data_IF_990999262766
#
_entry.id   IF_990999262766
#
_cell.length_a   1.000
_cell.length_b   1.000
_cell.length_c   1.000
_cell.angle_alpha   90.00
_cell.angle_beta   90.00
_cell.angle_gamma   90.00
#
_symmetry.space_group_name_H-M   'P 1'
#
loop_
_entity.id
_entity.type
_entity.pdbx_description
1 polymer ?
#
# COMPACT_ATOMS: atom_id res chain seq x y z
N UNK A 1 -26.55 26.69 -9.04
CA UNK A 1 -25.59 25.52 -9.39
C UNK A 1 -24.46 25.25 -9.19
N UNK A 2 -24.01 25.80 -8.23
CA UNK A 2 -23.24 25.64 -6.85
C UNK A 2 -23.52 25.15 -5.91
N UNK A 3 -24.72 25.95 -5.22
CA UNK A 3 -24.96 25.28 -4.15
C UNK A 3 -25.35 23.71 -4.21
N UNK A 4 -25.87 23.10 -5.27
CA UNK A 4 -26.47 21.70 -5.33
C UNK A 4 -25.07 20.94 -5.10
N UNK A 5 -24.61 21.17 -6.33
CA UNK A 5 -23.21 20.38 -6.24
C UNK A 5 -22.68 19.93 -5.00
N UNK A 6 -22.19 21.32 -3.91
CA UNK A 6 -21.89 21.10 -2.94
C UNK A 6 -22.59 20.46 -2.14
N UNK A 7 -23.84 20.30 -2.00
CA UNK A 7 -24.88 19.60 -1.13
C UNK A 7 -24.71 18.05 -1.49
N UNK A 8 -24.35 18.34 -2.91
CA UNK A 8 -24.63 16.39 -3.19
C UNK A 8 -22.38 15.83 -2.80
N UNK A 9 -21.25 16.97 -2.96
CA UNK A 9 -20.53 16.42 -2.44
C UNK A 9 -20.33 15.64 -0.74
N UNK A 10 -21.42 17.28 -0.08
CA UNK A 10 -21.19 16.80 1.31
C UNK A 10 -22.16 15.88 1.61
N UNK A 11 -23.43 15.51 1.06
CA UNK A 11 -23.86 14.58 0.90
C UNK A 11 -23.57 13.01 0.92
N UNK A 12 -22.70 13.06 0.20
CA UNK A 12 -21.69 11.79 -0.41
C UNK A 12 -20.50 11.39 0.47
N UNK A 13 -19.92 12.58 1.21
CA UNK A 13 -18.88 12.12 2.58
C UNK A 13 -19.58 12.09 3.51
N UNK A 14 -20.72 12.32 4.34
CA UNK A 14 -21.62 11.61 5.28
C UNK A 14 -22.08 10.18 4.94
N UNK A 15 -22.62 10.02 4.37
CA UNK A 15 -23.09 9.14 3.63
C UNK A 15 -21.89 7.72 3.87
N UNK A 16 -20.91 7.95 3.22
CA UNK A 16 -19.80 6.88 3.41
C UNK A 16 -18.40 7.35 4.91
N UNK A 17 -18.71 8.29 5.70
CA UNK A 17 -17.79 8.45 6.57
C UNK A 17 -16.59 7.86 7.06
N UNK A 18 -16.88 6.86 6.93
CA UNK A 18 -15.94 5.59 7.32
C UNK A 18 -14.73 5.17 6.26
N UNK A 19 -14.72 5.06 4.77
CA UNK A 19 -14.15 5.40 3.93
C UNK A 19 -13.54 6.72 3.72
N UNK A 20 -14.14 7.98 3.61
CA UNK A 20 -13.58 9.38 4.15
C UNK A 20 -12.20 9.35 5.44
N UNK A 21 -12.83 8.88 6.44
CA UNK A 21 -11.88 8.69 7.66
C UNK A 21 -10.85 7.72 7.50
N UNK A 22 -10.89 6.53 6.73
CA UNK A 22 -9.68 5.63 6.18
C UNK A 22 -8.69 6.25 5.53
N UNK A 23 -9.43 7.16 4.63
CA UNK A 23 -9.00 7.91 3.22
C UNK A 23 -7.83 9.57 4.12
N UNK A 24 -8.41 9.70 5.24
CA UNK A 24 -7.95 11.06 5.90
C UNK A 24 -7.12 10.10 6.94
N UNK A 25 -7.00 9.70 7.18
CA UNK A 25 -6.06 8.77 8.28
C UNK A 25 -4.74 8.37 8.01
N UNK A 26 -4.92 7.83 6.26
CA UNK A 26 -3.83 7.57 5.55
C UNK A 26 -2.59 8.88 5.33
N UNK A 27 -3.80 9.93 5.11
CA UNK A 27 -3.21 11.01 4.92
C UNK A 27 -2.74 12.23 5.84
N UNK A 28 -2.84 11.46 7.06
CA UNK A 28 -2.10 12.32 8.43
C UNK A 28 -1.44 11.77 8.44
N UNK A 29 -1.25 10.12 8.43
CA UNK A 29 0.11 9.41 8.51
C UNK A 29 1.20 10.00 7.50
N UNK A 30 0.76 10.42 6.18
CA UNK A 30 1.57 10.61 5.27
C UNK A 30 2.46 11.52 5.40
N UNK A 31 1.57 12.49 5.61
CA UNK A 31 1.78 13.90 6.17
C UNK A 31 2.72 14.06 7.38
N UNK A 32 2.58 13.77 7.94
CA UNK A 32 3.26 13.09 9.01
C UNK A 32 4.89 12.51 8.66
N UNK A 33 4.85 11.64 8.04
CA UNK A 33 6.01 10.82 7.43
C UNK A 33 6.86 11.81 6.65
N UNK A 34 5.99 12.09 5.36
CA UNK A 34 6.97 13.30 4.17
C UNK A 34 7.50 14.19 5.32
N UNK A 35 6.78 14.88 6.46
CA UNK A 35 7.60 15.65 7.12
C UNK A 35 8.56 15.42 7.80
N UNK A 36 8.54 14.21 8.72
CA UNK A 36 9.71 13.82 8.86
C UNK A 36 10.75 13.74 8.21
N UNK A 37 10.48 13.30 7.06
CA UNK A 37 11.58 12.66 6.10
C UNK A 37 12.27 13.88 5.68
N UNK A 38 11.43 15.12 4.87
CA UNK A 38 11.79 16.12 4.51
C UNK A 38 12.71 16.80 5.91
N UNK A 39 12.44 16.66 6.92
CA UNK A 39 13.43 17.14 7.95
C UNK A 39 14.45 16.57 7.86
N UNK A 40 14.75 15.42 8.33
CA UNK A 40 15.92 15.15 7.86
C UNK A 40 16.99 14.77 6.66
N UNK A 41 15.87 14.82 5.53
CA UNK A 41 16.67 15.43 4.26
C UNK A 41 16.87 16.89 3.76
N UNK A 42 16.35 17.81 4.48
CA UNK A 42 16.00 19.43 3.81
C UNK A 42 16.87 19.77 5.16
N UNK A 43 16.98 20.00 6.31
CA UNK A 43 17.77 20.48 7.66
C UNK A 43 18.59 19.28 8.38
N UNK A 44 18.46 18.26 8.01
CA UNK A 44 19.83 17.48 8.49
C UNK A 44 20.94 17.64 7.48
N UNK A 45 22.51 17.12 8.25
CA UNK A 45 23.61 17.32 8.10
C UNK A 45 24.37 15.74 7.82
N UNK A 46 25.20 15.66 6.76
CA UNK A 46 26.02 14.74 6.86
C UNK A 46 25.03 13.40 6.31
N UNK A 47 25.24 12.06 6.80
CA UNK A 47 24.76 11.09 7.24
C UNK A 47 23.36 10.91 7.07
N UNK A 48 22.66 11.93 7.51
CA UNK A 48 21.25 12.33 7.83
C UNK A 48 20.60 12.16 6.50
N UNK A 49 21.24 13.40 5.66
CA UNK A 49 20.66 13.49 4.15
C UNK A 49 20.51 12.36 3.58
N UNK A 50 21.41 11.36 3.58
CA UNK A 50 21.36 9.97 2.48
C UNK A 50 19.85 9.17 3.17
N UNK A 51 19.76 9.15 4.74
CA UNK A 51 18.99 8.62 4.84
C UNK A 51 17.64 9.27 4.91
N UNK A 52 17.52 10.90 5.06
CA UNK A 52 16.33 11.08 4.58
C UNK A 52 15.80 11.16 3.16
N UNK A 53 16.79 11.30 2.15
CA UNK A 53 15.96 10.80 0.63
C UNK A 53 15.54 9.47 0.51
N UNK A 54 16.32 8.23 1.23
CA UNK A 54 15.89 6.97 1.22
C UNK A 54 14.28 6.75 2.11
N UNK A 55 14.34 7.51 2.86
CA UNK A 55 12.98 7.38 3.92
C UNK A 55 12.13 8.04 3.21
N UNK A 56 12.21 8.90 2.35
CA UNK A 56 11.62 9.87 1.68
C UNK A 56 10.96 9.41 0.50
N UNK A 57 11.98 8.49 -0.37
CA UNK A 57 11.55 8.02 -1.23
C UNK A 57 10.47 6.63 -0.97
N UNK A 58 10.89 6.28 -0.18
CA UNK A 58 9.57 4.64 0.42
C UNK A 58 8.67 5.32 1.10
N UNK A 59 8.37 6.81 1.52
CA UNK A 59 7.59 7.75 2.25
C UNK A 59 6.35 7.80 0.93
N UNK A 60 6.91 8.80 -0.18
CA UNK A 60 6.32 8.75 -1.24
C UNK A 60 5.90 7.13 -2.34
N UNK A 61 6.33 6.22 -1.84
CA UNK A 61 5.90 4.95 -2.89
C UNK A 61 4.50 4.67 -2.14
N UNK A 62 4.79 4.75 -0.94
CA UNK A 62 3.70 4.14 0.31
C UNK A 62 2.28 4.76 0.15
N UNK A 63 2.93 6.33 -0.12
CA UNK A 63 1.32 7.13 -0.18
C UNK A 63 0.84 7.13 -1.46
N UNK A 64 1.82 7.28 -2.40
CA UNK A 64 1.04 7.16 -3.69
C UNK A 64 0.32 6.02 -3.85
N UNK A 65 1.27 4.52 -3.85
CA UNK A 65 0.16 2.91 -4.01
C UNK A 65 -0.56 2.96 -2.71
N UNK A 66 -0.95 3.70 -1.72
CA UNK A 66 -1.98 3.44 -0.65
C UNK A 66 -3.07 4.59 -0.82
N UNK A 67 -2.64 5.57 -1.71
CA UNK A 67 -3.53 6.63 -2.18
C UNK A 67 -4.24 5.93 -3.95
N UNK A 68 -3.58 5.59 -4.44
CA UNK A 68 -4.02 4.92 -5.91
C UNK A 68 -4.57 3.71 -5.30
N UNK A 69 -4.90 2.88 -4.48
CA UNK A 69 -5.57 1.99 -3.68
C UNK A 69 -6.41 2.57 -3.16
N UNK A 70 -6.98 3.70 -2.34
CA UNK A 70 -8.08 3.84 -1.69
C UNK A 70 -9.07 4.12 -2.69
N UNK A 71 -8.38 5.45 -3.26
CA UNK A 71 -9.24 6.33 -4.22
C UNK A 71 -9.85 5.40 -5.20
N UNK A 72 -9.37 3.84 -5.50
CA UNK A 72 -9.67 2.84 -6.48
C UNK A 72 -11.12 2.36 -5.93
N UNK A 73 -10.62 1.77 -4.73
CA UNK A 73 -11.93 1.43 -4.08
C UNK A 73 -13.06 1.75 -4.12
N UNK A 74 -12.95 2.99 -3.32
CA UNK A 74 -13.94 4.49 -3.35
C UNK A 74 -14.59 4.56 -4.34
N UNK A 75 -14.06 4.50 -5.47
CA UNK A 75 -14.47 4.94 -7.04
C UNK A 75 -14.88 3.95 -7.60
N UNK A 76 -14.50 2.78 -7.43
CA UNK A 76 -15.33 1.32 -7.82
C UNK A 76 -16.44 1.02 -7.02
N UNK A 77 -16.63 1.02 -5.87
CA UNK A 77 -17.39 0.65 -5.19
C UNK A 77 -18.83 1.82 -5.25
N UNK A 78 -18.72 2.73 -5.45
CA UNK A 78 -19.61 4.16 -5.75
C UNK A 78 -19.72 4.30 -7.61
N UNK A 79 -19.39 3.25 -7.98
CA UNK A 79 -20.08 3.02 -9.78
C UNK A 79 -20.88 3.50 -9.67
N UNK A 80 -22.18 3.01 -8.93
CA UNK A 80 -23.63 3.18 -9.13
C UNK A 80 -24.00 4.62 -8.97
N UNK A 81 -23.72 4.92 -7.56
CA UNK A 81 -24.24 6.41 -6.92
C UNK A 81 -23.35 7.35 -7.92
N UNK A 82 -22.59 7.59 -9.04
CA UNK A 82 -21.74 7.91 -9.62
C UNK A 82 -22.60 8.67 -10.96
N UNK A 83 -23.19 7.06 -11.14
CA UNK A 83 -23.78 6.94 -12.72
C UNK A 83 -25.26 7.83 -11.98
N UNK A 84 -25.85 7.24 -10.82
CA UNK A 84 -27.20 8.08 -10.45
C UNK A 84 -26.85 9.84 -10.94
N UNK A 85 -25.85 10.39 -10.57
CA UNK A 85 -25.67 11.62 -10.85
C UNK A 85 -25.78 12.12 -11.89
N UNK A 86 -25.02 11.08 -12.69
CA UNK A 86 -25.33 11.36 -14.81
C UNK A 86 -26.93 11.15 -14.85
N UNK A 87 -27.11 10.43 -14.38
CA UNK A 87 -28.96 10.31 -14.96
C UNK A 87 -29.84 11.15 -13.74
N UNK A 88 -29.67 12.11 -13.23
CA UNK A 88 -30.02 12.88 -12.64
C UNK A 88 -29.27 14.75 -13.47
N UNK A 89 -29.17 14.23 -14.60
CA UNK A 89 -28.41 15.19 -15.37
C UNK A 89 -26.86 15.87 -15.29
N UNK A 90 -26.21 15.59 -14.03
CA UNK A 90 -24.79 16.18 -14.18
C UNK A 90 -23.99 15.70 -15.40
N UNK A 91 -23.33 16.49 -15.38
CA UNK A 91 -21.96 16.34 -16.43
C UNK A 91 -21.19 15.79 -15.67
N UNK A 92 -20.77 14.74 -16.82
CA UNK A 92 -19.32 14.13 -16.81
C UNK A 92 -18.30 14.59 -16.32
N UNK A 93 -18.11 15.71 -16.74
CA UNK A 93 -16.67 17.21 -16.16
C UNK A 93 -17.29 17.22 -14.62
N UNK A 94 -18.63 17.49 -14.34
CA UNK A 94 -18.58 17.84 -13.15
C UNK A 94 -18.20 16.63 -11.99
N UNK A 95 -18.94 15.47 -12.13
CA UNK A 95 -18.74 14.18 -11.85
C UNK A 95 -16.89 14.38 -11.45
N UNK A 96 -16.70 14.53 -12.44
CA UNK A 96 -14.78 13.97 -12.17
C UNK A 96 -14.61 15.19 -11.80
N UNK A 97 -14.82 16.54 -11.50
CA UNK A 97 -14.37 17.27 -10.97
C UNK A 97 -14.48 17.56 -9.25
N UNK A 98 -15.92 17.08 -9.05
CA UNK A 98 -16.25 17.04 -7.49
C UNK A 98 -15.45 15.70 -7.41
N UNK A 99 -15.72 14.62 -7.48
CA UNK A 99 -14.33 13.58 -6.88
C UNK A 99 -13.06 13.99 -6.58
N UNK A 100 -12.85 14.87 -7.82
CA UNK A 100 -11.14 15.32 -7.66
C UNK A 100 -10.55 16.07 -6.66
N UNK A 101 -11.34 17.29 -6.49
CA UNK A 101 -12.11 17.96 -5.78
C UNK A 101 -12.07 17.63 -4.00
N UNK A 102 -13.25 16.64 -3.85
CA UNK A 102 -13.13 15.95 -2.51
C UNK A 102 -11.91 15.23 -2.19
N UNK A 103 -10.80 14.67 -2.83
CA UNK A 103 -9.87 13.66 -2.88
C UNK A 103 -8.73 14.94 -2.05
N UNK A 104 -8.56 16.03 -3.46
CA UNK A 104 -7.58 16.99 -3.40
C UNK A 104 -7.84 17.87 -2.03
N UNK A 105 -8.81 18.05 -1.54
CA UNK A 105 -9.07 18.40 -0.13
C UNK A 105 -9.28 17.72 0.76
N UNK A 106 -9.44 16.46 1.12
CA UNK A 106 -9.82 15.50 1.99
C UNK A 106 -7.60 15.34 2.14
N UNK A 107 -7.41 15.04 1.55
CA UNK A 107 -5.84 14.92 1.64
C UNK A 107 -5.00 15.97 1.99
N UNK A 108 -5.24 17.15 1.12
CA UNK A 108 -4.47 18.51 1.84
C UNK A 108 -5.04 18.63 3.24
N UNK A 109 -6.29 18.86 3.50
CA UNK A 109 -6.00 19.26 5.11
C UNK A 109 -6.07 18.49 5.99
N UNK A 110 -5.79 16.55 5.54
CA UNK A 110 -5.42 15.59 6.61
C UNK A 110 -3.81 15.27 6.31
N UNK A 111 -2.65 15.76 5.33
CA UNK A 111 -1.58 16.01 5.52
C UNK A 111 -1.43 17.31 6.12
N UNK A 112 -2.09 18.32 5.67
CA UNK A 112 -1.69 19.55 6.81
C UNK A 112 -1.68 19.01 8.08
N UNK A 113 -2.85 18.54 8.58
CA UNK A 113 -2.61 18.12 10.05
C UNK A 113 -1.84 16.78 10.57
N UNK A 114 -1.68 16.08 9.83
CA UNK A 114 -0.54 15.01 9.77
C UNK A 114 1.30 15.84 9.80
N UNK A 115 1.47 17.23 9.38
CA UNK A 115 2.24 17.90 9.29
C UNK A 115 2.82 18.34 10.31
N UNK A 116 1.78 19.15 10.77
CA UNK A 116 1.42 19.76 12.15
C UNK A 116 2.10 19.02 13.76
N UNK A 117 1.55 18.04 13.26
CA UNK A 117 1.97 16.51 14.28
C UNK A 117 3.56 16.31 14.42
N UNK A 118 4.56 16.46 12.73
CA UNK A 118 5.17 15.78 13.07
C UNK A 118 6.38 16.55 14.11
N UNK A 119 6.87 17.89 14.22
CA UNK A 119 7.72 18.08 14.90
C UNK A 119 8.11 17.32 16.48
N UNK A 120 6.85 16.88 17.18
CA UNK A 120 7.37 16.11 18.21
C UNK A 120 7.78 14.21 18.10
N UNK A 121 7.86 13.98 16.81
CA UNK A 121 8.04 13.00 16.00
C UNK A 121 9.41 12.74 16.02
N UNK A 122 9.87 13.74 15.27
CA UNK A 122 11.31 14.40 14.77
C UNK A 122 12.18 14.24 15.97
N UNK A 123 11.68 15.29 16.99
CA UNK A 123 12.34 15.23 17.92
C UNK A 123 12.57 13.87 18.76
N UNK A 124 11.31 13.00 18.98
CA UNK A 124 11.79 11.76 19.07
C UNK A 124 12.44 10.54 18.32
N UNK A 125 12.49 10.67 17.23
CA UNK A 125 13.59 10.28 16.08
C UNK A 125 15.04 10.85 16.58
N UNK A 126 15.68 11.77 16.38
CA UNK A 126 16.25 12.45 16.81
C UNK A 126 16.77 12.06 18.25
N UNK A 127 16.14 11.91 19.64
CA UNK A 127 16.42 11.17 20.42
C UNK A 127 17.11 9.99 20.66
N UNK A 128 16.25 8.80 20.06
CA UNK A 128 16.75 7.83 19.48
C UNK A 128 17.86 7.26 18.30
N UNK A 129 18.21 8.27 17.70
CA UNK A 129 19.59 7.88 16.85
C UNK A 129 20.94 8.71 17.40
N UNK A 130 20.56 9.98 18.13
CA UNK A 130 21.66 10.04 19.21
C UNK A 130 21.87 8.95 20.36
N UNK A 131 21.05 8.18 20.44
CA UNK A 131 21.16 7.55 21.59
C UNK A 131 22.11 6.19 20.76
N UNK A 132 22.12 6.08 19.84
CA UNK A 132 22.92 5.18 18.83
C UNK A 132 24.34 5.65 18.46
N UNK A 133 24.75 6.61 18.69
CA UNK A 133 26.03 7.68 18.59
C UNK A 133 25.87 8.18 17.45
N UNK A 134 24.74 8.14 16.13
CA UNK A 134 25.03 8.74 15.20
C UNK A 134 24.57 10.30 14.83
N UNK A 135 25.41 11.16 14.60
CA UNK A 135 25.35 12.54 14.61
C UNK A 135 24.35 12.75 13.29
N UNK A 136 23.06 13.45 13.64
CA UNK A 136 21.92 13.83 12.68
C UNK A 136 22.09 15.15 12.41
N UNK A 137 23.01 15.85 13.16
CA UNK A 137 22.55 17.11 13.02
C UNK A 137 21.38 17.86 13.86
N UNK A 138 20.73 18.67 13.69
CA UNK A 138 19.14 19.30 13.78
C UNK A 138 17.91 19.30 13.16
N UNK A 139 17.84 18.13 12.80
CA UNK A 139 16.01 18.41 11.47
C UNK A 139 15.43 18.65 12.11
N UNK A 140 14.55 19.81 11.68
CA UNK A 140 13.44 20.26 11.90
C UNK A 140 12.65 20.80 11.35
N UNK A 141 10.99 20.50 11.61
CA UNK A 141 9.95 20.85 10.93
C UNK A 141 9.86 22.48 10.67
N UNK A 142 10.14 22.94 9.85
CA UNK A 142 9.79 24.52 9.22
C UNK A 142 8.52 24.70 8.90
N UNK A 143 8.32 25.72 8.31
CA UNK A 143 6.79 26.25 7.48
C UNK A 143 6.91 25.51 6.02
N UNK A 144 8.24 25.99 5.74
CA UNK A 144 8.36 25.40 4.08
C UNK A 144 8.27 23.43 3.90
N UNK A 145 9.15 23.11 5.31
CA UNK A 145 8.80 21.07 5.11
C UNK A 145 7.46 20.90 5.22
N UNK A 146 6.79 21.64 5.85
CA UNK A 146 5.06 21.32 6.10
C UNK A 146 4.51 21.72 4.69
N UNK A 147 4.50 23.18 4.01
CA UNK A 147 4.15 23.33 2.61
C UNK A 147 4.76 22.86 1.56
N UNK A 148 5.78 22.00 1.77
CA UNK A 148 6.40 20.86 0.50
C UNK A 148 6.01 19.12 0.82
N UNK A 149 5.80 19.14 1.84
CA UNK A 149 5.19 17.64 2.36
C UNK A 149 3.88 17.76 1.90
N UNK A 150 2.79 18.63 2.18
CA UNK A 150 1.44 19.09 1.73
C UNK A 150 0.94 19.34 0.43
N UNK A 151 2.27 19.66 -0.20
CA UNK A 151 2.24 19.39 -2.14
C UNK A 151 2.60 18.60 -2.62
N UNK A 152 3.58 17.13 -1.73
CA UNK A 152 3.52 16.46 -2.37
C UNK A 152 2.32 15.36 -2.19
N UNK A 153 1.88 15.51 -0.59
CA UNK A 153 0.68 15.05 -0.74
C UNK A 153 -0.64 15.03 -1.49
N UNK A 154 -0.60 16.24 -1.56
CA UNK A 154 -1.59 16.63 -2.71
C UNK A 154 -1.05 16.35 -4.06
N UNK A 155 -0.22 16.25 -5.02
CA UNK A 155 0.11 16.11 -5.70
C UNK A 155 0.20 14.42 -6.10
N UNK A 156 0.79 13.64 -4.96
CA UNK A 156 0.08 12.35 -4.91
C UNK A 156 -1.59 11.91 -4.88
N UNK A 157 -2.16 12.33 -4.19
CA UNK A 157 -3.82 12.36 -4.10
C UNK A 157 -4.29 12.79 -6.26
N UNK A 158 -4.06 13.61 -6.57
CA UNK A 158 -4.32 13.77 -7.82
C UNK A 158 -3.44 12.54 -8.95
N UNK A 159 -2.50 12.60 -8.60
CA UNK A 159 -1.69 11.04 -9.32
C UNK A 159 -2.09 10.12 -9.26
N UNK A 160 -3.03 9.23 -7.91
CA UNK A 160 -3.43 8.00 -7.71
C UNK A 160 -5.15 8.13 -7.96
N UNK A 161 -6.08 9.53 -8.16
CA UNK A 161 -7.20 9.35 -8.14
C UNK A 161 -7.11 10.03 -9.74
N UNK A 162 -6.56 10.53 -10.43
CA UNK A 162 -6.88 11.29 -11.87
C UNK A 162 -7.88 10.47 -12.65
N UNK A 163 -6.82 9.84 -13.34
CA UNK A 163 -7.31 8.70 -14.18
C UNK A 163 -8.40 7.85 -13.96
N UNK A 164 -9.09 8.06 -12.38
CA UNK A 164 -10.09 7.19 -12.42
C UNK A 164 -11.35 8.23 -11.89
N UNK A 165 -11.51 9.14 -11.35
CA UNK A 165 -11.83 10.41 -11.85
C UNK A 165 -12.61 10.56 -12.99
N UNK A 166 -11.61 10.90 -13.90
CA UNK A 166 -11.68 11.10 -15.00
C UNK A 166 -12.68 9.57 -16.12
N UNK A 167 -12.22 8.52 -15.17
CA UNK A 167 -13.07 7.39 -16.10
C UNK A 167 -14.72 7.44 -15.33
N UNK A 168 -14.87 8.03 -14.37
CA UNK A 168 -16.25 8.32 -13.97
C UNK A 168 -16.60 8.96 -15.53
N UNK A 169 -16.03 9.83 -15.27
CA UNK A 169 -16.80 11.42 -16.67
C UNK A 169 -17.05 10.37 -18.12
N UNK A 170 -15.94 9.51 -18.52
CA UNK A 170 -16.09 9.30 -19.75
C UNK A 170 -16.96 7.55 -19.99
N UNK A 171 -17.73 7.17 -18.89
CA UNK A 171 -18.71 6.31 -19.10
C UNK A 171 -19.69 6.76 -19.21
N UNK A 172 -20.55 5.97 -19.91
CA UNK A 172 -22.53 6.52 -19.95
C UNK A 172 -22.78 5.89 -19.04
N UNK A 173 -24.18 6.70 -18.53
CA UNK A 173 -24.60 6.28 -17.37
C UNK A 173 -25.80 5.23 -17.33
N UNK A 174 -25.98 4.74 -18.59
CA UNK A 174 -26.91 3.61 -18.73
C UNK A 174 -25.81 2.51 -18.18
N UNK A 175 -24.60 2.31 -19.05
CA UNK A 175 -23.68 1.22 -19.12
C UNK A 175 -22.53 1.11 -17.62
N UNK A 176 -23.39 1.98 -16.78
CA UNK A 176 -22.38 2.04 -15.18
C UNK A 176 -23.20 1.91 -14.33
N UNK A 177 -24.77 1.94 -14.48
CA UNK A 177 -25.87 1.60 -14.01
C UNK A 177 -26.33 0.24 -14.33
N UNK A 178 -26.17 -0.19 -15.27
CA UNK A 178 -26.63 -1.52 -15.64
C UNK A 178 -25.22 -2.42 -15.47
N UNK A 179 -23.92 -2.27 -16.08
CA UNK A 179 -22.73 -3.05 -15.96
C UNK A 179 -22.49 -3.19 -14.32
N UNK A 180 -23.07 -4.43 -13.47
CA UNK A 180 -22.34 -5.24 -12.70
C UNK A 180 -20.77 -5.93 -13.23
N UNK A 181 -20.10 -4.93 -13.83
CA UNK A 181 -18.80 -5.65 -14.55
C UNK A 181 -17.77 -4.99 -13.48
N UNK A 182 -17.14 -6.95 -13.25
CA UNK A 182 -16.55 -7.05 -12.30
C UNK A 182 -15.10 -6.45 -12.53
N UNK A 183 -14.99 -5.29 -11.46
CA UNK A 183 -14.24 -4.23 -11.79
C UNK A 183 -12.70 -5.28 -11.66
N UNK A 184 -12.14 -4.97 -12.76
CA UNK A 184 -10.82 -5.67 -13.64
C UNK A 184 -9.91 -4.90 -12.85
N UNK A 185 -8.51 -5.12 -12.75
CA UNK A 185 -7.42 -4.25 -12.17
C UNK A 185 -7.09 -3.66 -13.83
N UNK A 186 -7.02 -2.37 -14.32
CA UNK A 186 -6.38 -1.47 -15.29
C UNK A 186 -5.21 -1.15 -14.99
N UNK A 187 -3.96 -1.30 -15.84
CA UNK A 187 -2.79 -1.24 -16.19
C UNK A 187 -2.89 0.41 -16.41
N UNK A 188 -2.13 1.01 -15.49
CA UNK A 188 -1.84 2.34 -15.77
C UNK A 188 -0.80 2.99 -16.67
N UNK A 189 -0.55 3.56 -17.58
CA UNK A 189 0.40 4.24 -18.68
C UNK A 189 1.50 4.37 -17.67
N UNK A 190 1.32 5.46 -17.01
CA UNK A 190 2.57 5.84 -15.92
C UNK A 190 3.13 4.90 -15.28
N UNK A 191 2.19 4.03 -14.45
CA UNK A 191 2.42 2.89 -13.25
C UNK A 191 3.01 2.24 -14.03
N UNK A 192 2.74 1.50 -15.17
CA UNK A 192 4.00 1.34 -16.04
C UNK A 192 5.17 1.25 -16.52
N UNK A 193 5.59 2.72 -17.22
CA UNK A 193 6.54 3.44 -17.45
C UNK A 193 7.70 3.71 -16.71
N UNK A 194 6.98 4.00 -14.98
CA UNK A 194 7.80 3.88 -13.52
C UNK A 194 8.45 2.39 -13.35
N UNK A 195 7.36 1.59 -13.12
CA UNK A 195 7.55 0.07 -12.72
C UNK A 195 8.61 -0.50 -13.90
N UNK A 196 8.67 -0.27 -15.42
CA UNK A 196 9.59 -1.17 -16.34
C UNK A 196 10.89 -0.46 -15.75
N UNK A 197 11.38 0.78 -15.56
CA UNK A 197 12.38 1.96 -15.20
C UNK A 197 12.86 1.18 -13.91
N UNK A 198 11.96 0.87 -13.02
CA UNK A 198 12.49 0.56 -11.78
C UNK A 198 12.94 -1.11 -12.13
N UNK A 199 11.87 -2.01 -12.94
CA UNK A 199 12.59 -2.92 -13.36
C UNK A 199 14.08 -3.07 -14.35
N UNK A 200 13.68 -2.33 -14.71
CA UNK A 200 14.74 -1.90 -15.75
C UNK A 200 16.33 -1.78 -15.03
N UNK A 201 16.62 -1.11 -13.92
CA UNK A 201 17.05 -0.24 -13.17
C UNK A 201 17.87 -1.36 -12.41
N UNK A 202 16.89 -2.37 -11.92
CA UNK A 202 17.35 -3.13 -10.64
C UNK A 202 17.82 -4.44 -11.83
N UNK A 203 17.37 -4.62 -12.75
CA UNK A 203 18.50 -5.72 -13.32
C UNK A 203 19.23 -4.91 -13.91
N UNK A 204 19.99 -4.33 -14.43
CA UNK A 204 21.03 -3.39 -15.06
C UNK A 204 21.57 -3.56 -13.46
N UNK A 205 21.66 -3.45 -12.82
CA UNK A 205 22.90 -2.48 -11.19
C UNK A 205 23.62 -3.51 -11.25
N UNK A 206 22.80 -4.41 -11.00
CA UNK A 206 24.01 -6.05 -10.77
C UNK A 206 24.84 -6.17 -11.43
N UNK A 207 25.15 -6.10 -12.75
CA UNK A 207 25.84 -6.01 -14.04
C UNK A 207 26.76 -4.55 -14.00
N UNK A 208 26.59 -3.74 -13.88
CA UNK A 208 27.82 -2.69 -13.90
C UNK A 208 28.69 -2.99 -12.73
N UNK A 209 29.99 -2.30 -13.28
CA UNK A 209 31.30 -2.35 -11.99
C UNK A 209 31.22 -1.64 -10.97
N UNK A 210 30.37 -0.43 -10.90
CA UNK A 210 30.67 0.64 -10.21
C UNK A 210 29.42 -0.50 -8.25
N UNK A 211 28.83 -0.98 -8.85
CA UNK A 211 28.11 -2.13 -7.72
C UNK A 211 29.05 -3.61 -7.32
N UNK A 212 29.62 -4.05 -7.94
CA UNK A 212 30.66 -5.33 -7.63
C UNK A 212 31.42 -4.75 -6.49
N UNK A 213 31.25 -5.48 -5.64
CA UNK A 213 31.97 -5.37 -4.12
C UNK A 213 31.37 -4.41 -3.08
N UNK A 214 30.53 -3.77 -3.59
CA UNK A 214 29.70 -3.08 -2.32
C UNK A 214 28.21 -4.37 -2.11
N UNK A 215 28.70 -4.84 -0.71
CA UNK A 215 27.29 -5.39 -0.13
C UNK A 215 26.14 -4.15 0.07
N UNK A 216 26.10 -3.49 0.07
CA UNK A 216 25.03 -2.51 0.38
C UNK A 216 24.27 -2.71 -0.98
N UNK A 217 24.49 -2.66 -2.38
CA UNK A 217 23.78 -2.65 -3.60
C UNK A 217 22.39 -3.76 -3.04
N UNK A 218 22.68 -4.63 -2.69
CA UNK A 218 21.50 -5.47 -2.66
C UNK A 218 20.49 -4.56 -1.77
N UNK A 219 20.61 -4.04 -0.61
CA UNK A 219 19.71 -3.41 -0.24
C UNK A 219 19.08 -2.23 -0.85
N UNK A 220 19.61 -1.74 -1.82
CA UNK A 220 19.31 -1.05 -2.76
C UNK A 220 18.57 -1.65 -3.84
N UNK A 221 18.86 -2.61 -4.36
CA UNK A 221 18.34 -3.41 -4.99
C UNK A 221 16.77 -4.04 -5.16
N UNK A 222 17.16 -4.42 -4.04
CA UNK A 222 15.81 -4.95 -3.40
C UNK A 222 14.73 -3.63 -3.44
N UNK A 223 15.09 -2.32 -2.65
CA UNK A 223 14.12 -1.27 -2.68
C UNK A 223 13.68 -0.60 -4.05
N UNK A 224 14.53 -1.14 -5.28
CA UNK A 224 14.54 -1.00 -6.72
C UNK A 224 13.14 -2.00 -6.76
N UNK A 225 13.03 -3.07 -6.65
CA UNK A 225 12.45 -4.25 -6.65
C UNK A 225 11.20 -4.24 -6.26
N UNK A 226 11.16 -3.67 -5.35
CA UNK A 226 9.96 -3.21 -4.36
C UNK A 226 9.08 -2.56 -4.89
N UNK A 227 9.38 -1.52 -5.18
CA UNK A 227 9.47 -0.14 -6.62
C UNK A 227 8.48 -0.60 -7.83
N UNK A 228 9.55 -1.58 -8.23
CA UNK A 228 8.74 -1.90 -9.52
C UNK A 228 7.61 -2.72 -9.28
N UNK A 229 7.50 -4.04 -8.51
CA UNK A 229 6.35 -4.66 -8.08
C UNK A 229 5.51 -4.04 -7.94
N UNK A 230 5.52 -2.97 -6.76
CA UNK A 230 4.45 -2.25 -7.07
C UNK A 230 3.42 -1.25 -7.78
N UNK A 231 4.71 -0.56 -8.74
CA UNK A 231 3.70 -0.40 -9.93
C UNK A 231 3.36 -1.36 -10.83
N UNK A 232 3.98 -2.27 -10.41
CA UNK A 232 3.97 -3.30 -12.27
C UNK A 232 2.61 -4.43 -11.78
N UNK A 233 2.21 -3.89 -9.98
CA UNK A 233 1.08 -5.39 -9.63
C UNK A 233 -0.05 -5.45 -10.43
N UNK A 234 -0.85 -4.33 -11.31
CA UNK A 234 -1.64 -4.71 -12.60
C UNK A 234 -1.57 -5.28 -13.32
N UNK A 235 -0.06 -6.00 -13.77
CA UNK A 235 0.48 -6.63 -14.70
C UNK A 235 0.36 -7.92 -14.62
N UNK A 236 1.15 -8.11 -12.83
CA UNK A 236 1.38 -9.76 -12.67
C UNK A 236 0.57 -10.07 -11.82
N UNK A 237 -0.68 -9.22 -11.03
CA UNK A 237 -1.65 -10.12 -9.62
C UNK A 237 -2.03 -11.36 -10.40
N UNK A 238 -2.44 -11.10 -11.71
CA UNK A 238 -3.46 -12.13 -12.39
C UNK A 238 -2.53 -13.66 -12.40
N UNK A 239 -1.13 -13.43 -13.15
CA UNK A 239 -0.37 -15.00 -12.68
C UNK A 239 -0.11 -15.36 -11.41
N UNK A 240 0.17 -14.06 -10.44
CA UNK A 240 0.17 -14.72 -9.14
C UNK A 240 -0.97 -15.55 -8.45
N UNK A 241 -2.10 -14.98 -8.55
CA UNK A 241 -3.53 -15.32 -8.29
C UNK A 241 -3.69 -16.95 -8.63
N UNK A 242 -2.92 -17.24 -9.56
CA UNK A 242 -3.06 -18.72 -10.47
C UNK A 242 -2.72 -19.70 -9.32
N UNK A 243 -1.81 -19.37 -8.35
CA UNK A 243 -1.37 -20.14 -7.32
C UNK A 243 -2.72 -20.70 -6.70
N UNK A 244 -3.76 -20.11 -6.29
CA UNK A 244 -5.34 -20.03 -5.94
C UNK A 244 -5.79 -20.93 -6.39
N UNK A 245 -5.47 -21.68 -7.51
CA UNK A 245 -6.26 -23.29 -8.43
C UNK A 245 -5.84 -24.15 -7.40
N UNK A 246 -4.47 -23.97 -6.87
CA UNK A 246 -4.27 -25.54 -6.21
C UNK A 246 -5.33 -25.61 -4.42
N UNK A 247 -5.58 -24.34 -3.86
CA UNK A 247 -6.60 -24.27 -3.10
C UNK A 247 -8.17 -24.88 -3.55
N UNK A 248 -8.06 -25.58 -5.05
CA UNK A 248 -9.45 -25.72 -5.25
C UNK A 248 -9.29 -27.57 -4.74
N UNK A 249 -8.38 -28.22 -3.85
CA UNK A 249 -8.22 -29.29 -3.46
C UNK A 249 -9.01 -29.16 -1.91
N UNK A 250 -8.91 -28.06 -1.49
CA UNK A 250 -8.98 -27.81 -0.36
C UNK A 250 -11.05 -27.45 0.44
N UNK A 251 -11.53 -28.20 -1.39
CA UNK A 251 -13.17 -28.17 -0.59
C UNK A 251 -13.86 -26.96 -1.82
N UNK A 252 -15.10 -26.78 -1.89
CA UNK A 252 -16.29 -26.08 -2.56
C UNK A 252 -16.12 -24.39 -2.05
N UNK A 253 -16.01 -24.50 -0.92
CA UNK A 253 -15.59 -23.17 -0.15
C UNK A 253 -14.43 -22.65 -0.51
N UNK A 254 -13.53 -23.21 -0.13
CA UNK A 254 -12.19 -22.69 -1.30
C UNK A 254 -12.55 -22.09 -2.60
N UNK A 255 -12.68 -23.12 -3.54
CA UNK A 255 -12.85 -22.69 -4.85
C UNK A 255 -14.05 -21.68 -4.86
N UNK A 256 -14.78 -21.42 -4.63
CA UNK A 256 -15.54 -20.04 -4.36
C UNK A 256 -15.10 -18.85 -3.97
N UNK A 257 -14.05 -19.05 -2.87
CA UNK A 257 -13.26 -17.75 -2.17
C UNK A 257 -12.42 -17.53 -3.41
N UNK A 258 -11.20 -18.70 -4.10
CA UNK A 258 -10.19 -18.08 -5.07
C UNK A 258 -11.23 -17.98 -6.26
N UNK A 259 -12.10 -18.24 -6.59
CA UNK A 259 -12.60 -18.09 -7.81
C UNK A 259 -13.42 -16.36 -7.95
N UNK A 260 -13.53 -16.25 -6.60
CA UNK A 260 -14.04 -14.50 -6.38
C UNK A 260 -12.99 -13.66 -6.86
N UNK A 261 -12.12 -14.17 -5.53
CA UNK A 261 -10.71 -13.67 -5.80
C UNK A 261 -10.05 -13.40 -7.34
N UNK A 262 -10.09 -14.31 -8.27
CA UNK A 262 -9.74 -13.52 -9.46
C UNK A 262 -10.38 -13.33 -10.51
N UNK A 263 -11.71 -13.44 -10.23
CA UNK A 263 -12.52 -12.77 -11.12
C UNK A 263 -12.66 -11.15 -11.11
N UNK A 264 -12.52 -10.91 -9.45
CA UNK A 264 -12.64 -9.65 -9.02
C UNK A 264 -11.11 -8.96 -8.60
N UNK A 265 -9.94 -8.87 -9.68
CA UNK A 265 -8.87 -9.15 -9.52
C UNK A 265 -8.76 -7.41 -8.60
N UNK A 266 -9.22 -6.24 -9.08
CA UNK A 266 -9.03 -5.18 -8.84
C UNK A 266 -9.15 -4.92 -6.95
N UNK A 267 -10.13 -5.67 -6.71
CA UNK A 267 -10.58 -5.30 -5.23
C UNK A 267 -9.25 -6.88 -4.29
N UNK A 268 -9.18 -7.53 -5.08
CA UNK A 268 -7.79 -8.09 -4.38
C UNK A 268 -6.71 -7.32 -4.62
N UNK A 269 -6.19 -6.72 -5.35
CA UNK A 269 -4.98 -6.25 -5.32
C UNK A 269 -5.13 -4.86 -4.78
N UNK A 270 -6.40 -4.38 -4.65
CA UNK A 270 -6.47 -3.63 -3.46
C UNK A 270 -6.42 -3.77 -1.78
N UNK A 271 -6.75 -4.80 -1.73
CA UNK A 271 -6.10 -5.65 -0.30
C UNK A 271 -4.60 -6.15 -0.32
N UNK A 272 -4.22 -6.44 -1.31
CA UNK A 272 -2.72 -7.07 -1.58
C UNK A 272 -1.86 -5.96 -1.62
N UNK A 273 -1.82 -4.74 -2.21
CA UNK A 273 -1.26 -3.96 -2.43
C UNK A 273 -0.13 -3.08 -0.95
N UNK A 274 -0.91 -2.69 -0.29
CA UNK A 274 -1.19 -1.91 1.41
C UNK A 274 -0.08 -3.22 1.94
N UNK A 275 -0.99 -4.11 2.39
CA UNK A 275 0.10 -5.01 2.88
C UNK A 275 1.69 -5.90 2.68
N UNK A 276 1.34 -5.89 0.90
CA UNK A 276 2.77 -6.37 0.40
C UNK A 276 4.00 -4.92 0.56
N UNK A 277 3.04 -3.52 0.32
CA UNK A 277 4.19 -2.50 0.78
C UNK A 277 4.60 -2.91 1.98
N UNK A 278 3.94 -2.91 2.98
CA UNK A 278 4.18 -3.08 4.24
C UNK A 278 5.06 -3.89 4.65
N UNK A 279 4.64 -5.44 4.27
CA UNK A 279 5.70 -6.50 4.81
C UNK A 279 6.98 -6.46 3.69
N UNK A 280 6.94 -5.57 2.46
CA UNK A 280 8.20 -5.48 1.55
C UNK A 280 8.65 -4.75 2.38
N UNK A 281 8.66 -4.03 2.76
CA UNK A 281 9.72 -2.91 3.48
C UNK A 281 9.80 -3.37 4.77
N UNK A 282 9.41 -4.15 5.68
CA UNK A 282 9.86 -4.39 6.88
C UNK A 282 10.90 -6.22 6.33
N UNK A 283 10.14 -7.23 5.60
CA UNK A 283 11.07 -8.21 5.63
C UNK A 283 11.47 -8.03 4.30
N UNK A 284 10.92 -7.59 3.14
CA UNK A 284 11.59 -7.47 1.69
C UNK A 284 12.93 -7.09 1.73
N UNK A 285 13.03 -5.81 2.54
CA UNK A 285 14.18 -4.71 2.59
C UNK A 285 14.77 -5.30 3.62
N UNK A 286 14.05 -5.27 4.90
CA UNK A 286 15.05 -5.48 6.29
C UNK A 286 15.77 -7.32 5.97
N UNK A 287 15.23 -7.93 5.21
CA UNK A 287 15.94 -9.27 5.28
C UNK A 287 17.26 -9.37 4.72
N UNK A 288 17.73 -8.41 3.26
CA UNK A 288 19.04 -8.36 3.28
C UNK A 288 19.74 -7.24 4.09
N UNK A 289 19.52 -6.17 5.03
CA UNK A 289 19.99 -5.72 5.95
C UNK A 289 20.80 -6.50 6.76
N UNK A 290 19.79 -7.84 7.32
CA UNK A 290 19.89 -8.42 8.25
C UNK A 290 21.30 -9.59 7.79
N UNK A 291 21.18 -9.62 6.32
CA UNK A 291 22.17 -10.58 5.69
C UNK A 291 23.53 -9.39 5.65
N UNK A 292 23.43 -8.30 5.66
CA UNK A 292 24.55 -7.49 5.20
C UNK A 292 25.60 -7.65 6.90
N UNK A 293 24.27 -7.29 7.95
CA UNK A 293 25.36 -7.30 9.22
C UNK A 293 25.69 -8.42 9.96
N UNK A 294 25.66 -9.48 9.21
CA UNK A 294 25.46 -11.18 9.34
C UNK A 294 27.11 -11.16 8.66
N UNK A 295 27.59 -10.49 7.96
CA UNK A 295 29.16 -10.20 7.05
C UNK A 295 29.77 -9.52 7.69
N UNK A 296 29.46 -8.28 8.18
CA UNK A 296 30.53 -7.23 8.75
C UNK A 296 30.77 -7.74 10.76
N UNK A 297 31.53 -8.55 10.90
CA UNK A 297 31.97 -8.64 12.32
C UNK A 297 32.50 -7.43 12.59
N UNK A 298 31.94 -7.26 13.98
CA UNK A 298 32.06 -5.83 14.27
C UNK A 298 30.66 -4.52 14.36
N UNK A 299 29.95 -4.83 13.42
CA UNK A 299 29.08 -3.74 13.19
C UNK A 299 28.14 -3.96 14.47
N UNK A 300 27.91 -4.07 15.22
CA UNK A 300 27.14 -3.92 16.29
C UNK A 300 26.05 -3.51 16.21
N UNK A 301 25.13 -4.81 15.40
CA UNK A 301 23.21 -4.45 16.03
C UNK A 301 23.34 -2.86 15.84
N UNK A 302 23.59 -2.17 15.11
CA UNK A 302 23.56 -0.52 15.38
C UNK A 302 23.03 -0.28 14.01
N UNK A 303 21.06 -0.41 14.20
CA UNK A 303 20.44 -1.23 14.56
C UNK A 303 18.96 -1.65 13.93
N UNK A 304 18.72 -2.24 13.25
CA UNK A 304 17.65 -2.59 12.63
C UNK A 304 16.80 -1.98 13.12
N UNK A 305 16.52 -1.60 14.85
CA UNK A 305 15.31 -0.96 15.35
C UNK A 305 15.54 0.49 15.08
N UNK A 306 16.84 1.28 14.85
CA UNK A 306 16.85 2.56 13.95
C UNK A 306 16.65 2.48 12.57
N UNK A 307 16.84 1.34 11.75
CA UNK A 307 16.19 1.23 10.74
C UNK A 307 14.55 1.40 10.52
N UNK A 308 14.16 0.63 11.29
CA UNK A 308 12.35 0.54 12.00
C UNK A 308 11.71 1.58 12.47
N UNK A 309 12.82 2.33 13.28
CA UNK A 309 11.66 3.57 13.80
C UNK A 309 12.35 4.83 12.43
N UNK A 310 13.33 4.58 11.74
CA UNK A 310 13.57 6.16 10.25
C UNK A 310 12.66 5.23 9.49
N UNK A 311 12.37 3.71 9.31
CA UNK A 311 11.22 3.93 8.19
C UNK A 311 9.43 3.75 8.82
N UNK A 312 9.82 3.72 10.29
CA UNK A 312 7.86 3.82 10.65
C UNK A 312 6.86 4.87 9.89
N UNK A 313 7.62 5.98 9.64
CA UNK A 313 6.80 7.17 9.19
C UNK A 313 6.33 6.80 7.61
N UNK A 314 7.18 6.11 6.70
CA UNK A 314 6.89 5.24 5.75
C UNK A 314 5.88 3.71 5.26
N UNK A 315 5.94 3.40 6.87
CA UNK A 315 5.02 1.73 7.17
C UNK A 315 3.37 2.37 7.42
N UNK A 316 3.31 3.37 8.30
CA UNK A 316 2.25 3.81 8.28
C UNK A 316 1.32 4.27 7.38
N UNK A 317 1.26 4.79 6.78
CA UNK A 317 0.03 4.87 5.05
C UNK A 317 0.29 3.61 4.77
N UNK A 318 0.81 2.87 4.40
CA UNK A 318 0.37 0.94 3.95
C UNK A 318 -0.38 0.51 4.96
N UNK A 319 -0.14 0.22 6.30
CA UNK A 319 -1.04 0.06 7.60
C UNK A 319 -2.04 0.34 7.40
N UNK A 320 -2.14 1.64 7.62
CA UNK A 320 -4.17 2.57 7.63
C UNK A 320 -4.29 2.19 6.43
N UNK A 321 -3.72 2.06 5.12
CA UNK A 321 -4.51 1.95 3.93
C UNK A 321 -5.05 0.17 4.13
N UNK A 322 -3.70 -0.47 4.53
CA UNK A 322 -4.16 -1.87 4.57
C UNK A 322 -5.78 -2.14 4.98
N UNK A 323 -6.07 -1.71 6.86
CA UNK A 323 -6.90 -1.67 7.52
C UNK A 323 -8.18 -0.94 6.50
N UNK A 324 -7.94 0.05 5.71
CA UNK A 324 -9.08 0.96 5.41
C UNK A 324 -9.78 0.25 3.99
N UNK A 325 -9.09 -0.18 3.57
CA UNK A 325 -9.24 -1.16 2.56
C UNK A 325 -10.33 -2.28 2.64
N UNK A 326 -10.48 -2.60 3.89
CA UNK A 326 -11.31 -3.55 4.46
C UNK A 326 -12.14 -3.03 4.62
N UNK A 327 -12.51 -1.67 5.20
CA UNK A 327 -13.39 -1.07 5.61
C UNK A 327 -14.31 -0.75 4.93
N UNK A 328 -13.66 -0.44 3.73
CA UNK A 328 -14.39 0.26 2.47
C UNK A 328 -15.11 -1.00 1.58
N UNK A 329 -14.40 -2.08 2.02
CA UNK A 329 -15.33 -3.19 1.19
C UNK A 329 -16.01 -4.14 2.10
N UNK A 330 -16.71 -3.75 2.88
CA UNK A 330 -17.25 -4.10 4.00
C UNK A 330 -19.12 -4.32 3.68
N UNK A 331 -19.39 -2.91 2.81
CA UNK A 331 -21.12 -3.08 2.24
C UNK A 331 -21.12 -4.19 1.42
N UNK A 332 -20.25 -4.53 0.55
CA UNK A 332 -19.83 -5.52 -0.88
C UNK A 332 -19.37 -6.72 -0.32
N UNK A 333 -18.80 -6.56 0.99
CA UNK A 333 -18.77 -8.34 1.39
C UNK A 333 -20.13 -8.98 2.01
N UNK A 334 -21.04 -7.90 3.04
CA UNK A 334 -22.26 -8.34 3.00
C UNK A 334 -23.47 -8.34 2.15
N UNK A 335 -23.11 -7.85 0.91
CA UNK A 335 -23.81 -8.02 -0.67
C UNK A 335 -23.46 -9.56 -0.95
N UNK A 336 -21.96 -10.52 -0.82
CA UNK A 336 -22.02 -11.47 -0.94
C UNK A 336 -22.22 -12.19 -0.68
N UNK A 337 -22.16 -12.01 1.02
CA UNK A 337 -22.57 -12.90 2.16
C UNK A 337 -24.37 -13.35 1.90
N UNK A 338 -25.41 -12.67 1.61
CA UNK A 338 -26.50 -12.32 1.30
C UNK A 338 -27.05 -12.85 0.20
N UNK A 339 -26.13 -12.89 -1.14
CA UNK A 339 -25.89 -13.82 -2.19
C UNK A 339 -26.00 -14.95 -2.21
N UNK A 340 -24.95 -15.25 -1.35
CA UNK A 340 -24.70 -16.90 -0.77
C UNK A 340 -25.63 -17.78 0.13
N UNK A 341 -25.67 -16.69 1.16
CA UNK A 341 -27.22 -16.88 1.84
C UNK A 341 -28.74 -17.52 0.69
N UNK A 342 -28.80 -16.49 0.03
CA UNK A 342 -29.96 -16.95 -0.96
C UNK A 342 -30.00 -18.07 -2.17
N UNK A 343 -28.39 -18.44 -2.19
CA UNK A 343 -28.43 -19.43 -3.02
C UNK A 343 -28.11 -20.68 -1.88
N UNK A 344 -28.83 -20.67 -1.21
CA UNK A 344 -29.16 -21.93 0.22
C UNK A 344 -27.67 -22.19 1.13
N UNK A 345 -26.90 -21.54 0.57
CA UNK A 345 -25.76 -21.71 1.64
C UNK A 345 -25.86 -21.73 3.16
N UNK A 346 -25.42 -22.71 3.84
CA UNK A 346 -25.60 -22.68 5.60
C UNK A 346 -24.11 -21.69 6.16
N UNK A 347 -24.57 -21.20 7.31
CA UNK A 347 -23.52 -20.28 7.68
C UNK A 347 -22.76 -20.53 8.41
N UNK A 348 -22.68 -21.65 8.73
CA UNK A 348 -20.93 -22.61 8.59
C UNK A 348 -19.66 -22.31 7.38
N UNK A 349 -20.49 -22.61 6.34
CA UNK A 349 -20.26 -22.66 4.23
C UNK A 349 -20.15 -21.22 3.98
N UNK A 350 -20.54 -20.33 4.65
CA UNK A 350 -20.32 -18.72 4.42
C UNK A 350 -18.86 -18.04 5.45
N UNK A 351 -18.93 -18.70 6.25
CA UNK A 351 -18.07 -18.34 7.34
C UNK A 351 -16.76 -18.61 6.65
N UNK A 352 -16.67 -20.15 6.14
CA UNK A 352 -15.42 -20.95 5.83
C UNK A 352 -15.28 -19.84 4.43
N UNK A 353 -16.22 -19.77 3.44
CA UNK A 353 -15.87 -18.90 2.19
C UNK A 353 -15.11 -17.63 2.63
N UNK A 354 -15.36 -16.71 3.84
CA UNK A 354 -15.08 -15.71 3.77
C UNK A 354 -13.59 -15.78 4.51
N UNK A 355 -13.51 -17.00 5.49
CA UNK A 355 -11.58 -17.54 5.68
C UNK A 355 -10.84 -17.65 4.75
N UNK A 356 -11.10 -18.43 3.57
CA UNK A 356 -10.51 -18.87 2.54
C UNK A 356 -10.06 -17.73 1.90
N UNK A 357 -11.16 -16.71 1.52
CA UNK A 357 -10.54 -15.59 1.13
C UNK A 357 -9.85 -14.27 1.22
N UNK A 358 -9.83 -14.41 3.04
CA UNK A 358 -8.83 -14.05 3.88
C UNK A 358 -7.69 -14.61 3.99
N UNK A 359 -7.55 -15.92 4.23
CA UNK A 359 -6.19 -16.80 3.22
C UNK A 359 -5.43 -16.46 2.32
N UNK A 360 -6.29 -16.48 1.06
CA UNK A 360 -5.59 -16.56 -0.63
C UNK A 360 -5.20 -15.53 -0.15
N UNK A 361 -5.69 -14.16 0.13
CA UNK A 361 -5.08 -12.62 0.54
C UNK A 361 -4.10 -12.68 0.78
N UNK A 362 -4.02 -13.43 1.89
CA UNK A 362 -2.84 -13.12 3.16
C UNK A 362 -1.96 -14.00 2.37
N UNK A 363 -1.66 -15.25 1.75
CA UNK A 363 -0.94 -15.79 1.44
C UNK A 363 -0.19 -15.28 0.18
N UNK A 364 -1.12 -14.58 -0.49
CA UNK A 364 -0.69 -13.74 -2.27
C UNK A 364 0.55 -13.12 -1.58
N UNK A 365 0.23 -12.11 -0.64
CA UNK A 365 1.04 -11.13 0.39
C UNK A 365 2.39 -12.01 0.60
N UNK A 366 2.06 -12.68 1.45
CA UNK A 366 3.69 -13.74 1.88
C UNK A 366 4.44 -14.22 0.87
N UNK A 367 3.74 -14.65 -0.19
CA UNK A 367 4.34 -15.04 -1.77
C UNK A 367 5.28 -14.24 -2.12
N UNK A 368 4.70 -12.94 -1.98
CA UNK A 368 5.12 -11.53 -2.81
C UNK A 368 6.49 -11.03 -2.12
N UNK A 369 6.02 -11.19 -0.68
CA UNK A 369 7.29 -10.45 0.10
C UNK A 369 8.52 -12.01 0.31
N UNK A 370 8.01 -13.03 0.49
CA UNK A 370 9.44 -14.31 0.32
C UNK A 370 10.31 -13.73 -0.99
N UNK A 371 9.07 -13.66 -2.04
CA UNK A 371 9.97 -13.57 -3.63
C UNK A 371 10.64 -12.31 -3.61
N UNK A 372 10.06 -11.55 -2.28
CA UNK A 372 11.36 -10.14 -3.03
C UNK A 372 12.40 -10.66 -1.95
N UNK A 373 11.98 -10.78 -0.56
CA UNK A 373 13.21 -11.41 0.20
C UNK A 373 14.41 -11.94 -0.05
N UNK A 374 13.78 -13.07 -0.79
CA UNK A 374 14.51 -14.35 -1.72
C UNK A 374 15.34 -13.25 -2.25
N UNK A 375 15.29 -12.77 -3.40
CA UNK A 375 16.44 -11.71 -4.22
C UNK A 375 16.87 -10.87 -3.46
N UNK A 376 16.53 -10.44 -2.46
CA UNK A 376 17.47 -9.24 -2.09
C UNK A 376 18.09 -9.98 -1.21
N UNK A 377 18.21 -11.15 -0.50
CA UNK A 377 19.60 -11.74 0.39
C UNK A 377 19.90 -11.93 -0.40
N UNK A 378 19.82 -13.26 -1.59
CA UNK A 378 20.57 -13.54 -2.82
C UNK A 378 21.40 -12.39 -3.19
N UNK A 379 20.93 -11.63 -3.53
CA UNK A 379 22.14 -10.35 -4.41
C UNK A 379 22.93 -9.88 -3.21
N UNK A 380 22.55 -9.77 -2.12
CA UNK A 380 23.42 -8.92 -1.03
C UNK A 380 24.64 -10.16 -0.70
N UNK A 381 24.67 -11.36 -0.93
CA UNK A 381 25.02 -12.84 -0.36
C UNK A 381 26.06 -12.67 -1.78
N UNK A 382 25.37 -12.69 -2.66
CA UNK A 382 26.62 -12.99 -4.32
C UNK A 382 27.46 -11.30 -4.20
N UNK A 383 27.28 -10.29 -3.88
CA UNK A 383 27.42 -8.83 -3.79
C UNK A 383 28.82 -9.36 -2.48
N UNK A 384 28.55 -9.61 -1.66
CA UNK A 384 29.28 -10.01 0.11
C UNK A 384 30.14 -10.87 -0.25
N UNK A 385 29.68 -12.51 -0.73
CA UNK A 385 30.27 -13.87 -0.30
C UNK A 385 30.79 -14.52 -1.67
N UNK A 386 30.37 -13.50 -3.02
CA UNK A 386 30.57 -14.57 -4.29
C UNK A 386 29.41 -15.68 -4.33
N UNK A 387 28.66 -16.15 -2.98
CA UNK A 387 27.39 -17.13 -3.71
C UNK A 387 26.18 -16.89 -3.21
N UNK A 388 25.27 -17.05 -3.78
CA UNK A 388 24.02 -16.27 -3.38
C UNK A 388 23.02 -17.07 -2.47
N UNK A 389 23.26 -18.58 -1.73
CA UNK A 389 22.84 -19.61 -0.97
C UNK A 389 24.06 -20.00 -0.40
N UNK A 390 24.72 -19.13 0.11
CA UNK A 390 25.00 -19.85 1.36
C UNK A 390 24.15 -20.88 2.97
N UNK A 391 25.22 -21.48 3.23
CA UNK A 391 24.64 -22.66 3.66
C UNK A 391 23.16 -22.21 5.21
N UNK A 392 23.52 -20.76 5.45
CA UNK A 392 22.38 -20.63 6.81
C UNK A 392 22.00 -19.14 5.97
N UNK A 393 21.55 -19.48 4.79
CA UNK A 393 20.67 -17.86 4.04
C UNK A 393 19.60 -18.08 4.19
N UNK A 394 18.48 -19.01 4.88
CA UNK A 394 17.43 -18.74 4.84
C UNK A 394 17.29 -18.29 6.87
N UNK A 395 18.69 -17.94 7.53
CA UNK A 395 18.37 -17.06 8.97
C UNK A 395 18.45 -15.96 8.55
N UNK A 396 18.55 -15.06 7.58
CA UNK A 396 18.87 -14.00 7.10
C UNK A 396 17.03 -13.54 7.14
N UNK A 397 16.88 -14.50 6.00
CA UNK A 397 14.81 -13.83 6.24
C UNK A 397 14.50 -13.45 7.67
N UNK A 398 13.73 -12.72 7.54
CA UNK A 398 12.57 -11.86 9.16
C UNK A 398 11.63 -12.53 9.30
N UNK A 399 11.72 -14.02 9.20
CA UNK A 399 10.67 -15.15 9.81
C UNK A 399 9.42 -14.20 10.70
N UNK A 400 10.30 -13.54 12.20
CA UNK A 400 9.52 -12.93 13.15
C UNK A 400 8.09 -12.03 12.24
N UNK A 401 8.92 -11.30 12.36
CA UNK A 401 8.11 -10.39 11.55
C UNK A 401 7.44 -10.14 10.87
N UNK A 402 7.48 -11.50 9.68
CA UNK A 402 6.49 -11.86 8.55
C UNK A 402 5.38 -12.62 8.94
N UNK A 403 5.49 -13.35 9.63
CA UNK A 403 4.58 -14.40 10.16
C UNK A 403 3.42 -13.28 11.65
N UNK A 404 4.01 -12.24 12.12
CA UNK A 404 3.34 -11.39 12.77
C UNK A 404 2.67 -10.48 11.81
N UNK A 405 3.14 -9.74 11.08
CA UNK A 405 2.46 -9.13 9.65
C UNK A 405 1.26 -10.31 9.16
N UNK A 406 1.94 -11.35 8.84
CA UNK A 406 0.12 -12.22 7.95
C UNK A 406 0.12 -12.54 9.26
N UNK A 407 -0.04 -12.84 9.59
CA UNK A 407 -0.95 -13.10 11.04
C UNK A 407 -2.31 -11.86 11.66
N UNK A 408 -1.46 -11.18 11.86
CA UNK A 408 -2.14 -9.60 12.14
C UNK A 408 -2.48 -9.17 10.84
N UNK A 409 -2.63 -9.87 9.53
CA UNK A 409 -3.58 -9.38 8.25
C UNK A 409 -4.67 -9.97 8.58
N UNK A 410 -4.00 -11.28 8.48
CA UNK A 410 -5.52 -12.38 8.46
C UNK A 410 -6.32 -12.23 9.59
N UNK A 411 -5.89 -12.02 10.48
CA UNK A 411 -7.02 -11.80 11.78
C UNK A 411 -7.82 -10.86 11.53
N UNK A 412 -7.34 -9.07 11.24
CA UNK A 412 -8.04 -8.13 10.50
C UNK A 412 -9.12 -8.71 10.17
N UNK A 413 -8.37 -9.48 8.87
CA UNK A 413 -9.38 -9.28 7.66
C UNK A 413 -10.80 -10.81 7.99
N UNK A 414 -9.83 -11.48 8.81
CA UNK A 414 -11.31 -12.16 9.23
C UNK A 414 -12.07 -11.96 10.25
N UNK A 415 -11.74 -11.28 11.20
CA UNK A 415 -12.34 -10.25 12.78
C UNK A 415 -13.20 -9.50 11.92
N UNK A 416 -13.01 -8.28 10.56
CA UNK A 416 -13.40 -7.67 9.80
C UNK A 416 -15.01 -8.53 9.23
N UNK A 417 -14.61 -9.24 8.51
CA UNK A 417 -15.63 -10.34 7.64
C UNK A 417 -16.69 -10.42 8.61
N UNK A 418 -16.45 -11.13 9.50
CA UNK A 418 -17.08 -11.99 10.43
C UNK A 418 -17.69 -11.00 11.89
N UNK A 419 -17.35 -9.34 12.07
CA UNK A 419 -17.96 -8.90 12.82
C UNK A 419 -19.16 -8.42 11.87
N UNK A 420 -19.42 -8.29 11.00
CA UNK A 420 -19.96 -7.32 10.23
C UNK A 420 -21.80 -7.87 10.56
N UNK A 421 -22.24 -6.91 11.12
CA UNK A 421 -24.20 -7.13 10.91
C UNK A 421 -24.58 -8.40 10.16
N UNK A 422 -24.90 -9.32 10.44
CA UNK A 422 -25.31 -10.36 9.29
C UNK A 422 -27.21 -9.76 8.99
N UNK A 423 -27.18 -9.14 8.01
CA UNK A 423 -28.52 -9.11 7.31
C UNK A 423 -29.19 -10.29 7.67
N UNK A 424 -30.72 -10.28 8.42
CA UNK A 424 -31.81 -11.15 8.32
C UNK A 424 -32.35 -11.17 7.44
N UNK A 425 -31.91 -12.11 6.63
CA UNK A 425 -32.51 -13.16 5.05
C UNK A 425 -34.03 -12.69 4.94
#
# INVERSE_FOLDING_TARGET
>A
MNSVVMDVARSDIRANALSWLAFALTYVAAGTGVACALAFLVTGGGESEELGGTVLGMALVSVFASTATLSGLIVNERRRVYASWKMAGMSGAAASAVILFQVVAVAGLSSLGGSLVAPPIVGAMVARVRLEGVDVGDPRVNLAVIAIAVGICASGAVGGSLGRAVSVGWRPAVKAARGAAVPKVRRGVWATVFGLTFAGTGLILPFTGEMRGDPTAGVGIATIVLLAMVCLMPWFIRPVLQWTRALHACGVTARVATGSARARTAYTSAQVVPWFLLAGMVVGVGSPIKALSGVEEGAGVSSLGLTFVLLAPALVPALVAGVGSMCVMAPRTRADERTLARAGASTRQRNRALLWEASAVTATVGILTLGLALVGVALTNVTATGSAFPSAWWASILWLPLVAILSAMFALMAGVKMMLPRGRA
#
